data_IF_967772848001
#
_entry.id   IF_967772848001
#
_cell.length_a   1.000
_cell.length_b   1.000
_cell.length_c   1.000
_cell.angle_alpha   90.00
_cell.angle_beta   90.00
_cell.angle_gamma   90.00
#
_symmetry.space_group_name_H-M   'P 1'
#
loop_
_entity.id
_entity.type
_entity.pdbx_description
1 polymer ?
#
# COMPACT_ATOMS: atom_id res chain seq x y z
N UNK A 1 12.74 1.79 22.35
CA UNK A 1 11.85 2.84 21.36
C UNK A 1 12.12 2.36 19.71
N UNK A 2 10.83 2.83 19.25
CA UNK A 2 11.60 2.04 17.92
C UNK A 2 12.04 3.29 16.58
N UNK A 3 12.63 2.33 15.75
CA UNK A 3 13.37 2.79 14.87
C UNK A 3 12.48 3.54 13.64
N UNK A 4 11.50 4.38 13.98
CA UNK A 4 10.83 5.54 13.75
C UNK A 4 10.81 6.83 14.21
N UNK A 5 11.08 7.79 14.21
CA UNK A 5 10.84 8.62 15.12
C UNK A 5 10.07 9.77 14.34
N UNK A 6 9.73 10.61 15.47
CA UNK A 6 8.19 11.65 15.03
C UNK A 6 7.93 12.07 13.83
N UNK A 7 9.21 12.42 12.93
CA UNK A 7 9.31 12.74 11.53
C UNK A 7 8.24 11.75 10.37
N UNK A 8 8.20 10.37 10.61
CA UNK A 8 7.88 9.55 10.05
C UNK A 8 6.21 9.37 10.53
N UNK A 9 5.38 9.34 9.61
CA UNK A 9 3.67 9.45 10.33
C UNK A 9 2.99 9.30 8.87
N UNK A 10 1.98 8.55 9.23
CA UNK A 10 0.73 8.29 8.72
C UNK A 10 0.00 9.40 8.03
N UNK A 11 0.29 10.13 7.07
CA UNK A 11 -0.23 11.25 6.82
C UNK A 11 -1.69 11.27 6.54
N UNK A 12 -2.84 11.83 6.98
CA UNK A 12 -4.02 11.79 6.65
C UNK A 12 -4.27 13.31 6.33
N UNK A 13 -4.59 13.56 5.21
CA UNK A 13 -4.82 15.04 4.16
C UNK A 13 -6.75 15.33 4.63
N UNK A 14 -6.62 16.47 5.02
CA UNK A 14 -8.27 16.62 4.97
C UNK A 14 -9.15 16.39 3.89
N UNK A 15 -10.56 15.84 3.89
CA UNK A 15 -10.90 15.46 2.05
C UNK A 15 -11.55 16.97 1.95
N UNK A 16 -11.50 18.02 2.60
CA UNK A 16 -12.11 19.06 2.00
C UNK A 16 -13.75 18.77 1.49
N UNK A 17 -13.18 19.67 0.02
CA UNK A 17 -14.70 19.46 -0.53
C UNK A 17 -15.19 17.83 -1.34
N UNK A 18 -13.83 17.17 -1.04
CA UNK A 18 -13.95 16.30 -1.95
C UNK A 18 -14.92 15.47 -1.70
N UNK A 19 -14.96 14.05 -2.80
CA UNK A 19 -15.94 13.07 -2.62
C UNK A 19 -15.70 12.00 -1.45
N UNK A 20 -16.75 11.68 -0.44
CA UNK A 20 -16.52 10.49 0.41
C UNK A 20 -16.38 9.11 -0.27
N UNK A 21 -15.50 8.54 0.44
CA UNK A 21 -15.16 6.97 -0.01
C UNK A 21 -15.39 5.99 0.88
N UNK A 22 -16.68 5.02 0.50
CA UNK A 22 -16.75 4.26 1.34
C UNK A 22 -15.94 2.73 0.66
N UNK A 23 -15.75 1.80 1.69
CA UNK A 23 -15.61 0.32 1.78
C UNK A 23 -15.28 -0.43 0.41
N UNK A 24 -15.95 0.39 -0.79
CA UNK A 24 -15.84 -0.70 -1.98
C UNK A 24 -15.02 0.28 -2.91
N UNK A 25 -13.76 -0.40 -3.22
CA UNK A 25 -12.65 0.28 -3.76
C UNK A 25 -13.22 -0.79 -5.55
N UNK A 26 -13.66 -0.24 -6.73
CA UNK A 26 -13.63 -0.72 -7.50
C UNK A 26 -12.27 -1.65 -7.87
N UNK A 27 -10.97 -0.77 -7.94
CA UNK A 27 -9.48 -1.31 -8.30
C UNK A 27 -8.89 -2.50 -7.62
N UNK A 28 -9.74 -2.63 -5.88
CA UNK A 28 -9.45 -3.90 -4.84
C UNK A 28 -10.73 -4.89 -5.45
N UNK A 29 -11.74 -4.35 -5.70
CA UNK A 29 -12.89 -5.62 -5.97
C UNK A 29 -12.26 -6.33 -7.46
N UNK A 30 -11.43 -5.60 -8.31
CA UNK A 30 -11.32 -6.98 -9.38
C UNK A 30 -10.39 -7.71 -8.91
N UNK A 31 -10.12 -8.03 -8.15
CA UNK A 31 -9.01 -8.82 -7.30
C UNK A 31 -9.54 -10.35 -7.04
N UNK A 32 -10.77 -9.95 -6.14
CA UNK A 32 -11.55 -10.46 -4.99
C UNK A 32 -11.58 -11.98 -5.33
N UNK A 33 -11.86 -12.45 -6.80
CA UNK A 33 -12.26 -13.57 -7.24
C UNK A 33 -11.18 -14.32 -7.41
N UNK A 34 -10.13 -14.15 -7.72
CA UNK A 34 -8.85 -14.77 -7.75
C UNK A 34 -7.49 -13.83 -7.46
N UNK A 35 -7.40 -13.53 -5.97
CA UNK A 35 -6.40 -12.96 -5.14
C UNK A 35 -5.19 -13.26 -5.62
N UNK A 36 -4.95 -14.69 -5.18
CA UNK A 36 -3.70 -15.32 -5.38
C UNK A 36 -3.11 -15.05 -6.96
N UNK A 37 -3.96 -15.94 -8.05
CA UNK A 37 -3.84 -15.67 -9.14
C UNK A 37 -3.36 -14.29 -9.62
N UNK A 38 -4.14 -12.99 -9.48
CA UNK A 38 -4.36 -11.87 -9.51
C UNK A 38 -2.81 -11.32 -8.89
N UNK A 39 -2.60 -11.48 -7.87
CA UNK A 39 -1.41 -10.71 -7.14
C UNK A 39 -0.22 -11.58 -7.79
N UNK A 40 -0.10 -12.98 -8.04
CA UNK A 40 0.69 -13.22 -8.78
C UNK A 40 1.36 -12.80 -10.29
N UNK A 41 0.31 -13.03 -11.03
CA UNK A 41 0.43 -12.51 -12.32
C UNK A 41 0.84 -10.83 -12.37
N UNK A 42 0.20 -9.85 -11.72
CA UNK A 42 0.95 -8.66 -11.70
C UNK A 42 2.28 -8.30 -10.96
N UNK A 43 2.83 -8.90 -10.00
CA UNK A 43 4.23 -9.13 -9.54
C UNK A 43 4.90 -9.57 -10.29
N UNK A 44 4.74 -10.93 -11.34
CA UNK A 44 5.85 -11.37 -11.95
C UNK A 44 5.45 -10.76 -13.75
N UNK A 45 4.86 -10.03 -14.14
CA UNK A 45 4.56 -9.13 -14.86
C UNK A 45 5.27 -7.71 -14.93
N UNK A 46 5.50 -6.96 -13.55
CA UNK A 46 6.09 -6.14 -13.31
C UNK A 46 7.97 -6.42 -12.91
N UNK A 47 7.84 -7.31 -12.45
CA UNK A 47 9.01 -8.40 -12.13
C UNK A 47 9.89 -8.49 -13.84
N UNK A 48 9.17 -9.00 -14.46
CA UNK A 48 9.96 -8.93 -16.20
C UNK A 48 9.86 -7.35 -16.90
N UNK A 49 8.86 -6.04 -16.79
CA UNK A 49 9.52 -5.31 -16.82
C UNK A 49 10.09 -4.78 -16.49
N UNK A 50 10.33 -4.91 -15.53
CA UNK A 50 11.20 -4.08 -14.72
C UNK A 50 12.78 -4.76 -15.13
N UNK A 51 13.14 -6.08 -15.87
CA UNK A 51 14.49 -6.58 -15.79
C UNK A 51 15.33 -5.54 -15.97
N UNK A 52 16.71 -5.59 -15.29
CA UNK A 52 17.49 -4.90 -15.94
C UNK A 52 18.49 -5.67 -16.85
N UNK A 53 18.41 -4.88 -18.40
CA UNK A 53 19.45 -5.05 -19.46
C UNK A 53 20.83 -5.08 -19.38
N UNK A 54 21.82 -4.77 -17.92
CA UNK A 54 22.56 -4.71 -17.68
C UNK A 54 23.39 -5.79 -17.06
N UNK A 55 22.46 -6.97 -16.62
CA UNK A 55 22.51 -7.77 -16.20
C UNK A 55 21.98 -8.92 -16.29
N UNK A 56 23.17 -10.26 -16.85
CA UNK A 56 23.09 -11.39 -17.86
C UNK A 56 22.90 -12.42 -16.79
N UNK A 57 21.56 -12.25 -15.82
CA UNK A 57 20.88 -13.25 -15.14
C UNK A 57 19.67 -12.95 -15.30
N UNK A 58 18.78 -13.93 -15.66
CA UNK A 58 17.03 -14.22 -15.21
C UNK A 58 16.29 -12.94 -13.94
N UNK A 59 15.50 -12.18 -14.92
CA UNK A 59 14.89 -11.50 -13.28
C UNK A 59 14.25 -12.92 -12.30
N UNK A 60 14.19 -12.29 -11.30
CA UNK A 60 13.73 -13.09 -10.11
C UNK A 60 12.74 -12.48 -9.08
N UNK A 61 11.66 -13.31 -8.69
CA UNK A 61 10.59 -12.74 -7.94
C UNK A 61 10.95 -13.77 -6.50
N UNK A 62 10.68 -13.33 -5.47
CA UNK A 62 11.02 -13.83 -3.84
C UNK A 62 9.81 -14.31 -3.44
N UNK A 63 8.63 -14.41 -2.81
CA UNK A 63 7.60 -14.46 -1.86
C UNK A 63 8.14 -15.36 -0.89
N UNK A 64 7.90 -14.79 -0.18
CA UNK A 64 8.11 -14.96 1.51
C UNK A 64 7.27 -14.82 2.72
N UNK A 65 6.53 -15.55 3.46
CA UNK A 65 5.75 -14.78 4.82
C UNK A 65 7.10 -15.20 5.69
N UNK A 66 7.11 -13.34 6.63
CA UNK A 66 8.13 -13.42 7.44
C UNK A 66 6.84 -13.04 8.58
N UNK A 67 7.47 -12.92 9.94
CA UNK A 67 6.84 -12.64 10.87
C UNK A 67 7.72 -11.32 11.34
N UNK A 68 7.18 -10.39 11.69
CA UNK A 68 7.40 -9.02 12.31
C UNK A 68 7.12 -8.73 13.67
N UNK A 69 7.20 -8.02 14.38
CA UNK A 69 6.78 -7.39 15.95
C UNK A 69 6.52 -5.96 15.22
N UNK A 70 5.23 -5.33 16.12
CA UNK A 70 4.38 -4.36 15.59
C UNK A 70 5.09 -2.85 16.28
N UNK A 71 6.46 -3.24 17.47
CA UNK A 71 6.86 -1.92 16.89
C UNK A 71 7.83 -1.48 15.91
N UNK A 72 7.99 -2.69 14.63
CA UNK A 72 8.79 -2.71 13.76
C UNK A 72 8.12 -2.38 12.74
N UNK A 73 7.14 -1.98 12.57
CA UNK A 73 5.93 -1.44 11.64
C UNK A 73 5.54 -0.54 11.79
N UNK A 74 5.87 0.72 10.75
CA UNK A 74 5.86 2.65 10.89
C UNK A 74 4.22 2.43 11.55
N UNK A 75 4.16 3.13 12.19
CA UNK A 75 2.77 4.20 12.42
C UNK A 75 1.36 3.02 12.79
N UNK A 76 1.78 1.40 13.69
CA UNK A 76 0.58 0.92 13.72
C UNK A 76 -0.53 1.00 14.50
N UNK A 77 0.20 1.49 15.71
CA UNK A 77 -0.90 2.12 16.53
C UNK A 77 -1.75 3.30 15.53
N UNK A 78 -1.40 3.80 15.10
CA UNK A 78 -1.84 5.12 14.69
C UNK A 78 -2.70 4.47 13.19
N UNK A 79 -2.27 3.24 12.87
CA UNK A 79 -3.26 2.75 12.06
C UNK A 79 -4.16 1.82 12.01
N UNK A 80 -4.13 1.16 13.37
CA UNK A 80 -5.31 0.56 14.04
C UNK A 80 -6.23 1.12 14.57
N UNK A 81 -5.67 2.56 14.97
CA UNK A 81 -6.79 3.40 15.53
C UNK A 81 -7.58 3.73 14.83
N UNK A 82 -7.17 4.16 13.27
CA UNK A 82 -7.49 4.77 12.00
C UNK A 82 -8.80 4.10 11.72
N UNK A 83 -8.40 2.56 10.88
CA UNK A 83 -8.88 1.52 10.79
C UNK A 83 -10.47 1.03 11.52
N UNK A 84 -10.39 1.71 12.88
CA UNK A 84 -11.50 1.55 13.77
C UNK A 84 -12.52 2.72 13.79
N UNK A 85 -11.86 4.13 13.51
CA UNK A 85 -12.51 5.36 13.06
C UNK A 85 -12.89 5.18 11.64
N UNK A 86 -12.70 4.54 10.64
CA UNK A 86 -13.23 3.73 9.39
C UNK A 86 -13.94 3.27 9.67
N UNK A 87 -14.38 2.03 10.55
CA UNK A 87 -15.72 1.35 11.02
C UNK A 87 -16.84 1.88 11.89
N UNK A 88 -16.38 3.12 12.63
CA UNK A 88 -17.13 3.83 13.52
C UNK A 88 -18.07 4.60 12.36
N UNK A 89 -16.97 5.11 11.16
CA UNK A 89 -18.02 6.19 10.24
C UNK A 89 -18.68 5.49 9.04
N UNK A 90 -18.73 4.34 9.07
CA UNK A 90 -19.56 3.32 8.10
C UNK A 90 -20.34 1.68 8.56
N UNK A 91 -19.93 1.89 9.81
CA UNK A 91 -20.72 0.21 10.58
C UNK A 91 -22.13 0.20 10.08
N UNK A 92 -23.02 1.22 9.75
CA UNK A 92 -24.34 0.92 9.45
C UNK A 92 -24.45 0.23 7.67
N UNK A 93 -25.62 -0.36 7.74
CA UNK A 93 -25.76 -1.09 6.30
C UNK A 93 -25.18 -2.12 5.88
N UNK A 94 -24.84 -2.32 4.72
CA UNK A 94 -23.96 -3.45 3.69
C UNK A 94 -22.64 -3.15 3.90
N UNK A 95 -21.97 -1.73 3.99
CA UNK A 95 -20.72 -1.71 4.43
C UNK A 95 -20.05 -2.12 6.03
N UNK A 96 -21.07 -2.09 6.96
CA UNK A 96 -20.92 -2.64 8.03
C UNK A 96 -19.99 -3.88 8.17
N UNK A 97 -20.68 -4.59 7.35
CA UNK A 97 -19.92 -6.15 7.57
C UNK A 97 -18.51 -6.29 6.85
N UNK A 98 -18.30 -5.25 5.64
CA UNK A 98 -16.92 -5.49 5.30
C UNK A 98 -16.05 -4.40 6.10
N UNK A 99 -16.48 -3.31 6.86
CA UNK A 99 -15.87 -2.56 7.75
C UNK A 99 -15.13 -3.46 8.88
N UNK A 100 -16.46 -4.23 9.78
CA UNK A 100 -16.22 -5.49 10.58
C UNK A 100 -15.36 -6.48 10.22
N UNK A 101 -14.90 -6.82 9.12
CA UNK A 101 -13.94 -7.84 8.66
C UNK A 101 -12.84 -6.97 8.78
N UNK A 102 -12.38 -5.66 8.43
CA UNK A 102 -11.25 -5.11 7.89
C UNK A 102 -11.15 -4.19 9.33
N UNK A 103 -11.60 -4.00 10.69
CA UNK A 103 -11.59 -4.03 11.57
C UNK A 103 -11.04 -5.12 12.25
N UNK A 104 -11.52 -6.51 12.58
CA UNK A 104 -11.07 -7.90 13.11
C UNK A 104 -10.02 -8.04 12.15
N UNK A 105 -9.60 -8.01 11.34
CA UNK A 105 -7.96 -7.73 10.82
C UNK A 105 -7.43 -6.82 11.61
N UNK A 106 -7.60 -5.98 11.39
CA UNK A 106 -6.28 -4.87 12.75
C UNK A 106 -6.49 -5.28 13.63
N UNK A 107 -7.36 -5.76 14.70
CA UNK A 107 -7.43 -6.28 15.75
C UNK A 107 -6.30 -7.41 16.20
N UNK A 108 -6.67 -8.30 15.13
CA UNK A 108 -6.07 -9.67 15.24
C UNK A 108 -4.72 -8.89 14.80
N UNK A 109 -4.16 -8.08 13.89
CA UNK A 109 -2.38 -8.27 13.17
C UNK A 109 -1.90 -6.88 13.94
N UNK A 110 -2.61 -5.99 14.14
CA UNK A 110 -2.08 -4.72 15.07
C UNK A 110 -2.14 -4.93 16.49
N UNK A 111 -3.22 -5.69 16.86
CA UNK A 111 -3.29 -5.21 18.19
C UNK A 111 -3.30 -6.71 19.67
N UNK A 112 -3.07 -8.11 18.89
CA UNK A 112 -3.28 -9.08 19.56
C UNK A 112 -1.60 -9.40 20.91
N UNK A 113 -0.49 -7.99 20.21
CA UNK A 113 0.78 -8.20 20.76
C UNK A 113 1.04 -10.02 20.44
N UNK A 114 1.52 -10.46 19.12
CA UNK A 114 2.04 -11.62 18.31
C UNK A 114 2.56 -11.30 17.65
N UNK A 115 3.77 -11.93 16.75
CA UNK A 115 3.94 -11.19 15.46
C UNK A 115 3.62 -11.05 14.23
N UNK A 116 3.64 -10.33 13.51
CA UNK A 116 2.39 -9.82 12.66
C UNK A 116 2.87 -10.52 11.13
N UNK A 117 2.08 -11.72 10.92
CA UNK A 117 2.64 -12.38 9.53
C UNK A 117 2.50 -11.21 8.31
N UNK A 118 3.50 -11.02 7.44
CA UNK A 118 3.86 -10.26 6.22
C UNK A 118 4.44 -11.16 4.78
N UNK A 119 3.27 -10.66 4.10
CA UNK A 119 3.97 -11.67 2.95
C UNK A 119 4.80 -10.42 2.63
N UNK A 120 6.32 -10.98 2.15
CA UNK A 120 7.57 -9.94 1.69
C UNK A 120 7.57 -10.67 0.11
N UNK A 121 7.65 -9.53 -1.29
CA UNK A 121 7.57 -9.72 -2.30
C UNK A 121 8.88 -9.16 -2.37
N UNK A 122 10.05 -9.98 -2.97
CA UNK A 122 11.35 -9.13 -3.63
C UNK A 122 11.72 -9.42 -4.89
N UNK A 123 11.64 -8.27 -5.69
CA UNK A 123 12.66 -8.35 -7.22
C UNK A 123 14.17 -9.10 -7.02
N UNK A 124 14.38 -8.85 -7.99
CA UNK A 124 16.17 -9.18 -8.15
C UNK A 124 16.66 -9.18 -9.46
N UNK A 125 17.84 -8.67 -10.08
CA UNK A 125 18.16 -8.68 -11.29
C UNK A 125 16.91 -7.73 -12.16
N UNK A 126 16.52 -6.54 -11.43
CA UNK A 126 15.51 -5.55 -12.11
C UNK A 126 16.19 -3.91 -12.03
N UNK A 127 16.13 -3.39 -12.63
CA UNK A 127 16.75 -1.90 -12.16
C UNK A 127 15.82 -1.17 -10.96
N UNK A 128 15.08 -1.81 -10.42
CA UNK A 128 14.51 -1.16 -8.88
C UNK A 128 12.81 -0.44 -9.40
N UNK A 129 12.61 0.23 -8.38
CA UNK A 129 11.51 1.54 -8.58
C UNK A 129 12.48 2.60 -8.75
N UNK A 130 13.27 3.35 -9.61
CA UNK A 130 13.56 4.96 -9.48
C UNK A 130 12.74 5.94 -9.79
N UNK A 131 13.00 7.12 -9.45
CA UNK A 131 13.18 8.17 -9.19
C UNK A 131 11.56 8.71 -8.14
N UNK A 132 12.12 8.22 -6.63
CA UNK A 132 11.73 8.29 -5.69
C UNK A 132 11.63 9.54 -5.06
N UNK A 133 12.60 10.84 -5.59
CA UNK A 133 12.37 12.08 -5.14
C UNK A 133 11.71 12.78 -6.20
N UNK A 134 10.73 12.68 -7.40
CA UNK A 134 10.64 12.95 -8.30
C UNK A 134 9.03 13.25 -7.93
N UNK A 135 8.22 14.49 -8.44
CA UNK A 135 6.80 14.81 -8.15
C UNK A 135 6.40 14.00 -8.88
N UNK A 136 6.09 13.31 -10.25
CA UNK A 136 5.42 12.57 -11.61
C UNK A 136 6.79 12.15 -12.35
N UNK A 137 5.93 10.98 -12.89
CA UNK A 137 6.33 10.75 -13.75
C UNK A 137 7.35 9.47 -14.22
N UNK A 138 7.61 8.71 -12.60
CA UNK A 138 8.63 7.82 -12.43
C UNK A 138 8.13 6.60 -12.28
N UNK A 139 8.47 5.24 -11.99
CA UNK A 139 8.39 4.29 -12.12
C UNK A 139 7.89 4.51 -10.37
N UNK A 140 8.51 4.76 -10.06
CA UNK A 140 8.09 5.13 -8.29
C UNK A 140 6.72 5.81 -8.12
N UNK A 141 6.95 7.05 -8.39
CA UNK A 141 5.29 7.91 -8.36
C UNK A 141 4.19 7.09 -9.34
N UNK A 142 4.43 6.54 -10.86
CA UNK A 142 3.65 5.76 -11.38
C UNK A 142 2.98 4.13 -10.32
N UNK A 143 3.95 3.68 -9.60
CA UNK A 143 3.48 2.29 -8.75
C UNK A 143 2.86 3.09 -7.47
N UNK A 144 3.67 3.49 -6.53
CA UNK A 144 3.44 4.52 -5.41
C UNK A 144 2.03 5.52 -5.37
N UNK A 145 2.58 6.56 -5.79
CA UNK A 145 1.73 8.02 -5.08
C UNK A 145 0.44 7.82 -6.28
N UNK A 146 0.92 8.00 -7.87
CA UNK A 146 -0.61 8.52 -8.76
C UNK A 146 -1.03 6.66 -8.21
N UNK A 147 -2.39 7.47 -8.69
CA UNK A 147 -3.70 6.82 -9.15
C UNK A 147 -4.46 6.84 -10.80
N UNK A 148 -4.57 5.79 -11.43
CA UNK A 148 -4.65 5.55 -12.86
C UNK A 148 -3.80 5.72 -13.80
N UNK A 149 -2.24 6.17 -13.16
CA UNK A 149 -1.15 6.75 -14.01
C UNK A 149 -0.59 5.75 -14.76
N UNK A 150 0.02 5.23 -15.83
CA UNK A 150 0.96 4.15 -16.10
C UNK A 150 2.39 4.71 -17.13
N UNK A 151 2.68 5.12 -16.14
CA UNK A 151 4.61 5.48 -16.69
C UNK A 151 5.22 4.86 -18.31
N UNK A 152 4.49 3.76 -18.32
CA UNK A 152 4.94 2.20 -18.89
C UNK A 152 4.64 3.33 -20.78
N UNK A 153 6.12 3.23 -21.24
CA UNK A 153 6.61 3.40 -22.70
C UNK A 153 5.43 2.10 -23.61
N UNK A 154 5.95 3.18 -24.47
CA UNK A 154 4.87 2.23 -25.88
C UNK A 154 5.21 1.10 -25.95
N UNK A 155 4.14 -0.15 -26.01
CA UNK A 155 4.42 -1.81 -26.21
C UNK A 155 4.36 -2.19 -24.77
N UNK A 156 4.67 -2.03 -23.95
CA UNK A 156 4.50 -2.73 -22.47
C UNK A 156 2.64 -2.94 -21.77
N UNK A 157 2.22 -4.13 -22.25
CA UNK A 157 1.20 -4.59 -21.63
C UNK A 157 0.81 -4.43 -19.75
N UNK A 158 0.16 -3.44 -20.07
CA UNK A 158 -0.32 -3.22 -18.41
C UNK A 158 -2.00 -2.57 -18.76
N UNK A 159 -2.50 -2.85 -18.29
CA UNK A 159 -3.99 -2.42 -18.10
C UNK A 159 -4.06 -1.20 -17.19
N UNK A 160 -4.27 -0.12 -17.94
CA UNK A 160 -4.87 0.97 -16.97
C UNK A 160 -4.77 1.42 -15.86
N UNK A 161 -2.92 0.72 -15.25
CA UNK A 161 -3.04 1.33 -13.73
C UNK A 161 -3.67 0.18 -12.62
N UNK A 162 -4.26 -0.61 -13.17
CA UNK A 162 -5.54 -1.46 -11.91
C UNK A 162 -4.75 -2.57 -11.26
N UNK A 163 -3.15 -2.72 -11.63
CA UNK A 163 -2.49 -3.90 -11.42
C UNK A 163 -2.23 -3.77 -9.82
N UNK A 164 -1.56 -2.34 -9.80
CA UNK A 164 -1.01 -2.20 -8.40
C UNK A 164 -2.24 -2.55 -7.15
N UNK A 165 -3.62 -2.64 -7.48
CA UNK A 165 -4.37 -2.82 -6.46
C UNK A 165 -4.47 -4.09 -5.88
N UNK A 166 -4.14 -5.12 -6.64
CA UNK A 166 -3.59 -6.55 -6.37
C UNK A 166 -3.39 -6.89 -5.05
N UNK A 167 -2.02 -6.51 -4.58
CA UNK A 167 -1.38 -6.24 -3.19
C UNK A 167 -2.68 -6.08 -2.02
N UNK A 168 -3.24 -4.87 -2.49
CA UNK A 168 -4.07 -4.31 -1.38
C UNK A 168 -5.47 -5.39 -1.06
N UNK A 169 -5.57 -5.90 -2.29
CA UNK A 169 -6.98 -6.71 -1.81
C UNK A 169 -6.20 -8.24 -0.84
N UNK A 170 -5.00 -8.59 -1.24
CA UNK A 170 -4.16 -9.45 -0.53
C UNK A 170 -4.18 -8.80 0.69
N UNK A 171 -4.02 -7.52 1.41
CA UNK A 171 -3.45 -7.51 2.57
C UNK A 171 -4.63 -7.25 3.67
N UNK A 172 -4.83 -7.57 4.46
CA UNK A 172 -6.31 -7.99 5.29
C UNK A 172 -6.63 -6.57 5.71
N UNK A 173 -5.38 -5.61 6.29
CA UNK A 173 -5.61 -4.30 6.65
C UNK A 173 -5.13 -3.11 5.78
N UNK A 174 -5.48 -3.76 4.17
CA UNK A 174 -5.34 -2.67 3.31
C UNK A 174 -3.73 -2.15 3.29
N UNK A 175 -2.63 -2.33 3.69
CA UNK A 175 -1.73 -1.22 3.55
C UNK A 175 -0.43 -2.44 3.12
N UNK A 176 0.24 -1.60 2.48
CA UNK A 176 1.56 -1.85 1.54
C UNK A 176 2.39 -0.94 1.68
N UNK A 177 3.79 -2.04 2.12
CA UNK A 177 4.82 -1.24 2.38
C UNK A 177 5.89 -1.25 1.35
N UNK A 178 6.31 -0.27 0.25
CA UNK A 178 6.85 -0.19 -1.01
C UNK A 178 8.35 0.16 -0.16
N UNK A 179 8.91 -0.72 -0.68
CA UNK A 179 10.76 -0.68 -0.83
C UNK A 179 11.71 -0.72 -2.10
N UNK A 180 12.97 0.02 -2.25
CA UNK A 180 13.62 -0.31 -2.97
C UNK A 180 14.72 0.03 -2.85
N UNK A 181 15.75 -0.89 -3.68
CA UNK A 181 17.41 -0.31 -4.02
C UNK A 181 17.01 -0.78 -5.36
N UNK A 182 17.10 0.94 -6.26
CA UNK A 182 17.42 1.02 -7.71
C UNK A 182 18.87 0.44 -7.90
N UNK A 183 19.05 0.57 -9.67
CA UNK A 183 19.94 0.52 -10.14
C UNK A 183 21.05 1.28 -10.34
N UNK A 184 20.60 3.11 -9.82
CA UNK A 184 21.26 4.02 -9.58
C UNK A 184 21.80 4.00 -7.75
N UNK A 185 21.76 3.02 -7.10
CA UNK A 185 21.74 3.07 -5.79
C UNK A 185 20.94 4.31 -5.01
N UNK A 186 20.09 4.61 -5.39
CA UNK A 186 18.77 4.99 -4.37
C UNK A 186 18.05 4.10 -3.83
N UNK A 187 18.32 4.40 -2.45
CA UNK A 187 17.25 3.65 -1.37
C UNK A 187 15.69 4.27 -1.49
N UNK A 188 14.61 4.15 -1.32
CA UNK A 188 13.51 4.81 -0.73
C UNK A 188 12.82 3.44 -0.49
N UNK A 189 12.08 3.87 0.74
CA UNK A 189 10.90 3.35 1.68
C UNK A 189 9.42 4.01 1.92
N UNK A 190 7.91 3.78 1.30
CA UNK A 190 7.51 4.44 1.68
C UNK A 190 5.61 3.52 1.97
N UNK A 191 4.97 3.48 2.96
CA UNK A 191 3.96 2.66 3.01
C UNK A 191 2.97 3.44 2.53
N UNK A 192 1.61 2.76 2.27
CA UNK A 192 0.21 3.18 1.41
C UNK A 192 -0.33 2.31 1.96
N UNK A 193 -1.85 3.19 2.41
CA UNK A 193 -3.00 2.11 2.48
C UNK A 193 -4.08 2.67 2.16
N UNK A 194 -5.12 2.00 1.78
CA UNK A 194 -6.28 2.38 0.91
C UNK A 194 -7.82 1.90 1.93
N UNK A 195 -7.94 2.87 2.63
CA UNK A 195 -8.86 2.81 3.65
C UNK A 195 -10.62 2.98 3.11
N UNK A 196 -11.39 3.96 3.89
CA UNK A 196 -12.20 5.21 3.56
C UNK A 196 -12.09 6.29 3.76
N UNK A 197 -13.10 7.02 3.27
CA UNK A 197 -13.11 8.62 4.97
C UNK A 197 -13.91 8.13 6.08
N UNK A 198 -12.96 9.40 6.81
CA UNK A 198 -13.27 8.98 8.61
C UNK A 198 -13.43 10.09 9.06
N UNK A 199 -13.76 9.80 9.95
CA UNK A 199 -13.27 11.44 11.20
C UNK A 199 -12.63 11.35 11.77
N UNK A 200 -11.68 11.96 12.01
CA UNK A 200 -10.20 12.03 12.88
C UNK A 200 -11.16 12.87 14.31
N UNK A 201 -10.51 12.03 15.47
CA UNK A 201 -10.63 12.74 16.68
C UNK A 201 -9.70 13.55 17.12
N UNK A 202 -8.24 13.97 16.16
CA UNK A 202 -7.10 14.75 16.89
C UNK A 202 -7.88 15.80 16.64
N UNK A 203 -8.16 16.28 15.38
CA UNK A 203 -8.66 17.48 15.10
C UNK A 203 -9.93 17.54 14.52
N UNK A 204 -11.03 16.47 14.99
CA UNK A 204 -12.65 16.48 14.15
C UNK A 204 -12.65 16.85 13.03
N UNK A 205 -11.44 16.05 12.27
CA UNK A 205 -12.22 16.70 10.38
C UNK A 205 -12.14 15.17 9.89
N UNK A 206 -12.79 15.46 8.77
CA UNK A 206 -13.30 14.34 7.72
C UNK A 206 -11.95 14.19 7.10
N UNK A 207 -11.64 13.14 7.06
CA UNK A 207 -10.00 12.54 5.90
C UNK A 207 -10.41 11.78 4.76
N UNK A 208 -9.02 12.00 4.20
CA UNK A 208 -9.30 11.35 2.86
C UNK A 208 -8.81 9.88 3.15
N UNK A 209 -9.40 9.22 2.12
CA UNK A 209 -9.24 7.66 2.27
C UNK A 209 -7.88 6.94 2.05
N UNK A 210 -7.15 7.49 0.73
CA UNK A 210 -5.54 7.29 0.84
C UNK A 210 -5.10 8.15 1.50
N UNK A 211 -3.83 7.10 1.69
CA UNK A 211 -3.17 7.83 2.62
C UNK A 211 -1.57 7.08 2.81
N UNK A 212 -0.44 7.39 2.75
CA UNK A 212 0.70 7.49 2.57
C UNK A 212 1.69 7.80 4.11
N UNK A 213 2.60 6.90 4.22
CA UNK A 213 3.38 6.71 5.16
C UNK A 213 4.50 7.35 5.23
N UNK A 214 5.38 8.36 5.59
CA UNK A 214 6.62 9.34 5.23
C UNK A 214 6.31 10.10 5.87
N UNK A 215 7.46 11.25 5.89
CA UNK A 215 7.99 12.47 5.95
C UNK A 215 6.37 13.21 5.42
N UNK A 216 6.50 14.36 6.45
CA UNK A 216 5.43 14.89 6.04
C UNK A 216 6.11 16.17 5.47
N UNK A 217 5.08 16.33 4.43
CA UNK A 217 5.65 17.42 3.25
C UNK A 217 4.80 18.88 3.31
N UNK A 218 4.65 19.09 4.26
CA UNK A 218 3.91 20.85 4.47
C UNK A 218 4.20 21.47 3.32
#
# INVERSE_FOLDING_TARGET
MGAWNEKYKWCFGPLGSGDKVGVNNAGIGIFKKQPYKGLAKEILQNVIDAKDPSVDAPAKARFEIIRIEKKDIPGADRLSGVIKRCYEYYHEGDDGEKMGRLKKAAEAFLDSGDPIPVLKISDYNTVGLTGARKEKGSNWTGLVREISATNKGNGLSGSFGVGKFAPFNFSGIRTIIYSTLNADGETALQGKTILTTFRDQEDNKVKQNVVLFGEDQD
#
